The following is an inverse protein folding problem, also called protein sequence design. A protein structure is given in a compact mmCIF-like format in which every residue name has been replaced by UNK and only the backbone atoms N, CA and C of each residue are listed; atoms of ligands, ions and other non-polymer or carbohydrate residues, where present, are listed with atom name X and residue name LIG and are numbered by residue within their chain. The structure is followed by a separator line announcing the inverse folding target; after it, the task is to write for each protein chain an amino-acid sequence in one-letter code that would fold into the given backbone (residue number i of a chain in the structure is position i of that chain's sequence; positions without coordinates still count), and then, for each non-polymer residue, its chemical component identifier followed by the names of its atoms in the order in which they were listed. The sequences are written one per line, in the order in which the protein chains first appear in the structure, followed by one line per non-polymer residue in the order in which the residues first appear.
data_IF_884942922459
#
_entry.id   IF_884942922459
#
_cell.length_a   1.000
_cell.length_b   1.000
_cell.length_c   1.000
_cell.angle_alpha   90.00
_cell.angle_beta   90.00
_cell.angle_gamma   90.00
#
_symmetry.space_group_name_H-M   'P 1'
#
loop_
_entity.id
_entity.type
_entity.pdbx_description
1 polymer ?
#
# COMPACT_ATOMS: atom_id res chain seq x y z
N UNK A 1 -53.43 50.13 -30.44
CA UNK A 1 -53.03 49.02 -30.77
C UNK A 1 -51.85 48.50 -29.62
N UNK A 2 -52.19 48.13 -28.69
CA UNK A 2 -51.64 47.32 -27.83
C UNK A 2 -50.28 46.30 -27.89
N UNK A 3 -49.04 46.57 -27.86
CA UNK A 3 -48.36 45.54 -28.47
C UNK A 3 -47.77 45.06 -27.03
N UNK A 4 -48.02 43.57 -26.73
CA UNK A 4 -47.85 42.90 -25.96
C UNK A 4 -46.63 41.86 -25.93
N UNK A 5 -45.62 42.13 -25.05
CA UNK A 5 -43.70 41.72 -25.06
C UNK A 5 -44.35 40.46 -23.98
N UNK A 6 -44.28 39.19 -24.63
CA UNK A 6 -43.74 38.20 -23.81
C UNK A 6 -42.50 38.14 -23.25
N UNK A 7 -42.56 38.04 -21.91
CA UNK A 7 -41.01 37.60 -20.95
C UNK A 7 -40.98 36.07 -20.95
N UNK A 8 -40.19 35.59 -21.84
CA UNK A 8 -39.83 34.28 -21.76
C UNK A 8 -38.68 34.04 -20.08
N UNK A 9 -39.05 33.78 -18.87
CA UNK A 9 -38.08 33.44 -18.08
C UNK A 9 -37.56 32.02 -18.06
N UNK A 10 -36.10 31.68 -18.45
CA UNK A 10 -35.05 30.94 -18.11
C UNK A 10 -34.75 30.38 -16.73
N UNK A 11 -36.10 29.10 -16.77
CA UNK A 11 -35.38 29.12 -14.89
C UNK A 11 -34.00 27.89 -15.58
N UNK A 12 -32.94 28.58 -14.85
CA UNK A 12 -31.76 27.89 -14.99
C UNK A 12 -31.70 26.38 -13.57
N UNK A 13 -31.70 25.79 -13.73
CA UNK A 13 -31.73 24.54 -13.20
C UNK A 13 -29.82 24.01 -12.76
N UNK A 14 -30.15 24.98 -11.21
CA UNK A 14 -28.50 24.75 -10.75
C UNK A 14 -28.59 23.23 -9.92
N UNK A 15 -27.91 22.32 -11.19
CA UNK A 15 -27.61 21.09 -9.95
C UNK A 15 -26.83 20.98 -9.06
N UNK A 16 -26.94 20.93 -7.77
CA UNK A 16 -26.20 21.18 -6.83
C UNK A 16 -25.92 19.34 -6.75
N UNK A 17 -24.47 19.61 -6.95
CA UNK A 17 -24.19 17.93 -6.88
C UNK A 17 -23.70 18.04 -5.30
N UNK A 18 -23.77 16.97 -4.49
CA UNK A 18 -23.66 16.68 -3.50
C UNK A 18 -22.49 17.17 -3.13
N UNK A 19 -22.06 18.22 -2.03
CA UNK A 19 -20.70 18.09 -1.41
C UNK A 19 -20.14 16.87 -0.74
N UNK A 20 -19.70 16.09 -1.22
CA UNK A 20 -19.43 15.14 -0.33
C UNK A 20 -18.91 16.34 1.26
N UNK A 21 -19.40 16.36 2.15
CA UNK A 21 -18.59 17.06 3.55
C UNK A 21 -17.82 15.73 3.88
N UNK A 22 -16.61 15.77 3.86
CA UNK A 22 -15.64 15.86 4.45
C UNK A 22 -16.54 15.87 6.35
N UNK A 23 -16.90 15.46 6.62
CA UNK A 23 -17.20 15.40 8.03
C UNK A 23 -16.06 15.90 9.11
N UNK A 24 -15.45 16.80 9.55
CA UNK A 24 -14.27 16.88 10.09
C UNK A 24 -15.24 16.13 11.46
N UNK A 25 -14.38 14.62 11.92
CA UNK A 25 -14.80 14.18 12.70
C UNK A 25 -13.56 14.71 14.02
N UNK A 26 -14.10 15.74 14.80
CA UNK A 26 -14.17 15.93 15.52
C UNK A 26 -14.74 15.24 16.80
N UNK A 27 -14.10 14.16 17.25
CA UNK A 27 -15.00 13.25 18.28
C UNK A 27 -13.73 12.40 19.11
N UNK A 28 -14.61 11.72 19.77
CA UNK A 28 -13.45 10.76 20.65
C UNK A 28 -12.97 9.77 20.35
N UNK A 29 -12.01 9.28 20.63
CA UNK A 29 -11.10 7.96 20.22
C UNK A 29 -12.76 6.62 20.37
N UNK A 30 -13.08 5.71 19.47
CA UNK A 30 -13.63 4.86 19.51
C UNK A 30 -15.41 4.73 19.54
N UNK A 31 -15.56 6.13 19.28
CA UNK A 31 -17.07 6.65 19.18
C UNK A 31 -18.13 5.66 18.55
N UNK A 32 -17.30 5.20 16.95
CA UNK A 32 -18.40 5.16 16.24
C UNK A 32 -18.22 3.14 16.12
N UNK A 33 -17.81 2.64 17.07
CA UNK A 33 -18.21 1.35 17.49
C UNK A 33 -17.13 0.14 16.46
N UNK A 34 -17.94 -0.72 16.25
CA UNK A 34 -16.45 -1.68 15.18
C UNK A 34 -17.23 -1.14 13.71
N UNK A 35 -15.90 -1.70 13.12
CA UNK A 35 -15.90 -1.94 11.40
C UNK A 35 -15.72 -2.98 11.21
N UNK A 36 -16.05 -3.48 10.09
CA UNK A 36 -16.04 -4.84 9.77
C UNK A 36 -15.30 -4.97 7.96
N UNK A 37 -14.14 -5.22 8.21
CA UNK A 37 -13.52 -5.59 7.15
C UNK A 37 -13.13 -7.04 6.23
N UNK A 38 -13.31 -6.98 5.35
CA UNK A 38 -13.45 -8.32 4.80
C UNK A 38 -12.84 -8.38 3.23
N UNK A 39 -11.48 -9.24 3.29
CA UNK A 39 -10.52 -9.92 2.22
C UNK A 39 -10.58 -11.05 2.02
N UNK A 40 -11.14 -11.43 0.36
CA UNK A 40 -11.03 -13.03 -0.20
C UNK A 40 -9.92 -13.83 0.24
N UNK A 41 -8.73 -13.01 0.54
CA UNK A 41 -7.28 -13.50 1.00
C UNK A 41 -7.08 -13.16 2.23
N UNK A 42 -7.11 -13.92 3.16
CA UNK A 42 -6.63 -13.76 4.36
C UNK A 42 -5.70 -13.17 5.29
N UNK A 43 -5.05 -12.31 5.97
CA UNK A 43 -3.91 -12.32 6.19
C UNK A 43 -3.10 -13.15 6.91
N UNK A 44 -2.10 -13.89 6.83
CA UNK A 44 -1.33 -14.81 7.20
C UNK A 44 -0.04 -14.22 8.23
N UNK A 45 0.22 -13.09 8.02
CA UNK A 45 1.44 -12.94 8.95
C UNK A 45 1.15 -11.39 9.10
N UNK A 46 1.71 -10.39 10.57
CA UNK A 46 1.36 -8.76 10.78
C UNK A 46 2.94 -8.69 10.46
N UNK A 47 3.58 -9.62 10.17
CA UNK A 47 5.41 -8.85 9.96
C UNK A 47 5.50 -8.73 8.15
N UNK A 48 5.86 -7.54 7.81
CA UNK A 48 5.78 -7.13 6.49
C UNK A 48 6.59 -7.54 6.06
N UNK A 49 7.83 -7.21 7.10
CA UNK A 49 9.07 -8.03 6.61
C UNK A 49 9.53 -9.47 6.34
N UNK A 50 8.69 -10.28 6.59
CA UNK A 50 8.46 -11.50 6.28
C UNK A 50 7.49 -11.91 5.20
N UNK A 51 7.04 -10.95 4.65
CA UNK A 51 5.47 -11.18 3.60
C UNK A 51 5.60 -9.62 2.52
N UNK A 52 5.57 -10.59 1.30
CA UNK A 52 5.22 -9.39 -0.31
C UNK A 52 3.84 -9.36 0.30
N UNK A 53 2.64 -10.00 0.21
CA UNK A 53 1.49 -10.24 0.14
C UNK A 53 0.66 -8.92 0.63
N UNK A 54 -0.23 -8.23 -0.57
CA UNK A 54 -0.75 -7.14 -0.14
C UNK A 54 -1.90 -7.21 1.16
N UNK A 55 -2.50 -8.37 1.21
CA UNK A 55 -3.12 -8.59 2.47
C UNK A 55 -2.79 -8.70 3.81
N UNK A 56 -1.29 -9.11 3.86
CA UNK A 56 -0.79 -8.98 4.84
C UNK A 56 0.10 -7.57 5.37
N UNK A 57 0.40 -6.78 4.16
CA UNK A 57 1.25 -5.52 4.13
C UNK A 57 -0.19 -4.43 4.24
N UNK A 58 -1.38 -4.61 4.31
CA UNK A 58 -2.50 -3.45 4.73
C UNK A 58 -3.12 -3.94 5.92
N UNK A 59 -3.16 -5.24 6.15
CA UNK A 59 -3.14 -5.44 7.54
C UNK A 59 -2.59 -4.89 8.76
N UNK A 60 -1.31 -4.97 8.24
CA UNK A 60 -0.45 -4.94 9.15
C UNK A 60 -0.12 -3.59 9.77
N UNK A 61 -0.52 -2.39 8.82
CA UNK A 61 -0.20 -0.59 8.07
C UNK A 61 -1.60 -0.70 9.32
N UNK A 62 -2.30 -1.39 10.01
CA UNK A 62 -3.44 -0.74 11.11
C UNK A 62 -2.71 -0.70 12.25
N UNK A 63 -1.56 -1.57 12.61
CA UNK A 63 -1.43 -1.45 13.80
C UNK A 63 0.50 -0.80 13.78
N UNK A 64 1.41 -0.73 12.69
CA UNK A 64 2.37 -0.55 12.80
C UNK A 64 2.73 0.31 11.57
N UNK A 65 3.61 1.04 11.71
CA UNK A 65 3.60 2.45 11.14
C UNK A 65 5.20 2.62 10.68
N UNK A 66 5.11 3.56 9.12
CA UNK A 66 6.53 3.73 8.45
C UNK A 66 6.91 5.43 9.40
N UNK A 67 8.38 5.86 8.90
CA UNK A 67 9.05 7.28 8.82
C UNK A 67 7.32 7.71 8.15
N UNK A 68 7.04 7.62 6.93
CA UNK A 68 6.32 8.39 5.85
C UNK A 68 5.49 7.34 5.11
N UNK A 69 4.74 7.94 4.42
CA UNK A 69 4.13 7.40 3.00
C UNK A 69 4.02 8.27 1.78
N UNK A 70 3.04 7.66 0.69
CA UNK A 70 3.09 8.11 -0.28
C UNK A 70 1.54 8.95 -0.25
N UNK A 71 0.73 9.45 -0.29
CA UNK A 71 -0.51 10.07 -0.68
C UNK A 71 -1.40 9.63 -2.26
N UNK A 72 -2.24 10.06 -2.15
CA UNK A 72 -3.37 9.55 -3.60
C UNK A 72 -2.73 9.94 -4.83
N UNK A 73 -1.82 11.21 -4.41
CA UNK A 73 -1.21 12.16 -5.51
C UNK A 73 -0.14 11.87 -5.59
N UNK A 74 0.58 10.75 -5.00
CA UNK A 74 1.65 10.44 -5.13
C UNK A 74 3.04 11.20 -4.37
N UNK A 75 2.49 12.53 -3.21
CA UNK A 75 3.36 13.05 -3.27
C UNK A 75 3.71 12.21 -1.25
N UNK A 76 4.59 12.43 -0.73
CA UNK A 76 5.30 12.25 0.53
C UNK A 76 5.26 12.51 1.54
N UNK A 77 4.33 12.16 2.54
CA UNK A 77 3.50 12.62 3.77
C UNK A 77 4.32 11.82 4.94
N UNK A 78 4.27 12.58 6.23
CA UNK A 78 5.49 12.33 7.01
C UNK A 78 4.17 11.79 7.75
N UNK A 79 4.34 10.30 8.32
CA UNK A 79 3.58 9.53 9.89
C UNK A 79 4.66 9.81 11.00
N UNK A 80 6.01 8.69 11.25
CA UNK A 80 6.32 8.93 12.22
C UNK A 80 7.04 9.84 12.14
N UNK A 81 7.64 10.30 11.36
CA UNK A 81 8.94 11.49 10.84
C UNK A 81 8.13 12.90 11.36
N UNK A 82 8.79 13.75 11.78
CA UNK A 82 8.16 15.08 11.68
C UNK A 82 7.89 15.82 10.30
N UNK A 83 8.98 15.64 9.73
CA UNK A 83 8.88 16.20 8.23
C UNK A 83 9.45 14.90 7.30
N UNK A 84 9.19 15.34 5.98
CA UNK A 84 9.77 14.21 5.12
C UNK A 84 11.14 15.28 4.51
N UNK A 85 12.65 14.70 4.99
CA UNK A 85 13.73 14.82 4.43
C UNK A 85 14.33 15.04 3.10
N UNK A 86 14.64 16.40 2.97
CA UNK A 86 14.90 16.78 1.72
C UNK A 86 16.26 17.68 0.85
N UNK A 87 16.48 17.86 0.04
CA UNK A 87 18.21 18.61 -0.41
C UNK A 87 17.50 20.08 0.05
N UNK A 88 16.38 20.89 0.11
CA UNK A 88 15.96 22.30 0.71
C UNK A 88 16.03 22.34 2.03
N UNK A 89 16.07 21.38 2.77
CA UNK A 89 15.88 21.01 4.38
C UNK A 89 16.51 20.71 4.97
N UNK A 90 17.80 20.65 4.18
CA UNK A 90 19.34 20.02 4.50
C UNK A 90 19.14 18.59 5.22
N UNK A 91 17.46 17.64 5.22
CA UNK A 91 17.35 16.58 5.69
C UNK A 91 17.94 15.27 4.42
N UNK A 92 18.29 15.43 3.47
CA UNK A 92 19.08 14.68 2.19
C UNK A 92 20.59 15.76 2.27
N UNK A 93 21.62 14.78 2.03
CA UNK A 93 22.98 15.22 1.48
C UNK A 93 22.86 16.00 0.00
N UNK A 94 23.67 17.03 0.31
CA UNK A 94 24.13 17.37 -1.34
C UNK A 94 24.53 16.52 -2.00
N UNK A 95 25.53 15.43 -1.81
CA UNK A 95 26.09 14.27 -2.60
C UNK A 95 25.12 13.20 -2.96
N UNK A 96 24.13 13.68 -2.12
CA UNK A 96 22.68 12.57 -1.83
C UNK A 96 23.23 11.13 -1.53
N UNK A 97 24.21 11.37 -0.54
CA UNK A 97 25.05 9.85 0.01
C UNK A 97 24.34 9.68 1.79
N UNK A 98 23.49 10.74 2.27
CA UNK A 98 22.85 10.28 3.42
C UNK A 98 21.43 10.63 3.41
N UNK A 99 20.58 10.54 4.46
CA UNK A 99 19.27 10.58 4.35
C UNK A 99 19.24 11.10 6.11
N UNK A 100 18.73 12.09 6.73
CA UNK A 100 18.52 12.28 8.03
C UNK A 100 16.84 12.46 8.47
N UNK A 101 16.30 11.56 9.26
CA UNK A 101 15.16 11.63 9.60
C UNK A 101 14.87 11.97 11.05
N UNK A 102 13.92 12.84 11.47
CA UNK A 102 13.49 13.17 12.39
C UNK A 102 11.86 12.72 13.15
N UNK A 103 11.92 11.63 14.08
CA UNK A 103 10.43 11.60 14.33
C UNK A 103 9.83 12.83 15.32
N UNK A 104 8.67 12.57 15.48
CA UNK A 104 7.69 13.25 16.36
C UNK A 104 8.27 12.99 17.47
N UNK A 105 7.91 14.15 18.66
CA UNK A 105 7.97 14.05 19.80
C UNK A 105 6.72 13.36 20.32
N UNK A 106 6.83 12.77 21.30
CA UNK A 106 5.72 12.16 22.08
C UNK A 106 4.89 11.05 21.29
N UNK A 107 5.86 10.39 20.94
CA UNK A 107 5.06 9.08 20.17
C UNK A 107 5.68 8.00 21.29
N UNK A 108 4.53 6.68 21.25
CA UNK A 108 4.41 6.02 21.86
C UNK A 108 3.96 4.75 21.24
N UNK A 109 4.48 3.63 21.86
CA UNK A 109 4.16 2.02 21.16
C UNK A 109 2.71 1.81 22.21
N UNK A 110 1.92 0.84 21.60
CA UNK A 110 0.50 0.63 22.62
C UNK A 110 1.16 -0.30 23.51
N UNK A 111 2.20 -0.30 24.03
CA UNK A 111 2.39 -0.28 25.43
C UNK A 111 2.64 0.22 26.37
N UNK A 112 2.77 1.32 25.78
CA UNK A 112 3.15 2.64 26.34
C UNK A 112 4.82 3.08 26.80
N UNK A 113 5.44 2.53 25.98
CA UNK A 113 7.11 2.82 26.19
C UNK A 113 7.11 3.79 25.05
N UNK A 114 8.11 4.62 24.93
CA UNK A 114 8.68 5.40 23.89
C UNK A 114 9.22 4.93 22.54
N UNK A 115 8.64 5.90 21.13
CA UNK A 115 9.37 5.11 20.53
C UNK A 115 10.44 6.02 19.80
N UNK A 116 11.74 5.51 19.80
CA UNK A 116 13.17 6.36 20.04
C UNK A 116 13.54 5.63 18.50
N UNK A 117 15.17 6.51 18.43
CA UNK A 117 16.19 6.48 16.96
C UNK A 117 16.01 4.92 16.64
N UNK A 118 16.22 4.51 18.36
CA UNK A 118 16.83 2.55 18.42
C UNK A 118 16.17 2.14 17.57
N UNK A 119 14.60 2.41 17.86
CA UNK A 119 13.71 1.30 16.87
C UNK A 119 13.83 1.41 15.38
N UNK A 120 14.17 2.66 15.20
CA UNK A 120 14.96 2.43 13.85
C UNK A 120 15.99 2.36 13.26
N UNK A 121 16.80 2.36 13.77
CA UNK A 121 17.89 1.51 13.42
C UNK A 121 17.96 -0.01 13.70
N UNK A 122 17.36 -0.63 14.63
CA UNK A 122 17.01 -2.17 15.06
C UNK A 122 15.91 -2.90 13.57
N UNK A 123 15.06 -1.30 13.32
CA UNK A 123 14.42 -2.27 11.80
C UNK A 123 15.37 -2.02 10.73
N UNK A 124 16.35 -1.29 10.28
CA UNK A 124 17.16 -1.89 9.56
C UNK A 124 18.02 -2.72 9.45
N UNK A 125 18.63 -3.02 10.81
CA UNK A 125 19.38 -4.26 11.31
C UNK A 125 18.71 -5.36 11.08
N UNK A 126 17.59 -5.62 11.15
CA UNK A 126 16.85 -6.67 11.02
C UNK A 126 16.16 -7.26 10.10
N UNK A 127 16.26 -6.32 8.78
CA UNK A 127 16.13 -5.98 7.38
C UNK A 127 16.97 -6.66 6.71
N UNK A 128 18.66 -5.77 7.08
CA UNK A 128 19.88 -6.29 6.48
C UNK A 128 20.33 -7.65 6.96
N UNK A 129 19.50 -8.16 8.01
CA UNK A 129 20.53 -9.16 8.50
C UNK A 129 20.68 -10.27 7.63
N UNK A 130 21.80 -10.49 7.40
CA UNK A 130 22.00 -11.33 5.92
C UNK A 130 21.60 -12.58 5.44
N UNK A 131 21.09 -13.42 7.12
CA UNK A 131 20.27 -14.55 6.88
C UNK A 131 18.78 -14.53 7.68
N UNK A 132 18.52 -13.13 7.50
CA UNK A 132 17.31 -12.55 7.74
C UNK A 132 16.27 -13.03 6.67
N UNK A 133 16.10 -13.46 5.34
CA UNK A 133 15.15 -13.94 4.45
C UNK A 133 14.48 -12.39 3.99
N UNK A 134 14.28 -11.10 4.82
CA UNK A 134 13.81 -10.09 4.04
C UNK A 134 12.80 -9.73 3.07
N UNK A 135 11.50 -10.10 3.47
CA UNK A 135 10.48 -9.74 1.67
C UNK A 135 10.95 -8.30 0.86
N UNK A 136 11.64 -7.06 2.17
CA UNK A 136 11.41 -5.97 1.72
C UNK A 136 13.01 -5.64 1.70
N UNK A 137 14.14 -6.28 1.24
CA UNK A 137 15.40 -6.52 1.85
C UNK A 137 15.83 -5.48 0.53
N UNK A 138 15.54 -5.37 -0.63
CA UNK A 138 15.49 -4.73 -2.26
C UNK A 138 15.61 -2.84 -1.46
N UNK A 139 14.40 -2.49 -0.23
CA UNK A 139 14.30 -1.07 0.07
C UNK A 139 15.84 -0.41 0.89
N UNK A 140 16.63 -1.40 1.31
CA UNK A 140 18.20 -1.40 1.88
C UNK A 140 19.14 -1.37 1.04
N UNK A 141 18.57 -1.90 -0.08
CA UNK A 141 19.88 -1.91 -0.98
C UNK A 141 20.93 -0.28 -1.28
N UNK A 142 22.09 -0.84 -1.23
CA UNK A 142 23.27 0.22 -0.80
C UNK A 142 22.95 1.12 0.56
N UNK A 143 22.31 0.51 1.51
CA UNK A 143 22.50 1.24 2.68
C UNK A 143 23.82 1.08 3.60
N UNK A 144 24.70 1.32 3.81
CA UNK A 144 26.14 0.76 5.10
C UNK A 144 25.63 1.38 6.53
N UNK A 145 25.07 2.16 7.04
CA UNK A 145 25.16 2.06 8.03
C UNK A 145 23.35 3.13 8.45
N UNK A 146 22.96 2.70 9.55
CA UNK A 146 21.95 3.75 10.26
C UNK A 146 22.45 4.50 11.38
N UNK A 147 22.90 5.61 11.69
CA UNK A 147 23.44 6.24 12.85
C UNK A 147 22.64 6.85 13.71
N UNK A 148 22.49 6.51 14.67
CA UNK A 148 22.08 7.23 15.95
C UNK A 148 22.56 8.40 16.06
N UNK A 149 21.95 9.82 15.49
CA UNK A 149 22.28 11.16 16.67
C UNK A 149 22.12 11.36 17.50
N UNK A 150 20.72 11.25 17.88
CA UNK A 150 20.24 10.97 19.06
C UNK A 150 18.73 10.28 19.33
N UNK A 151 18.29 10.76 20.25
CA UNK A 151 17.16 9.58 20.83
C UNK A 151 15.81 10.02 19.94
N UNK A 152 15.87 11.24 19.40
CA UNK A 152 15.25 11.15 17.77
C UNK A 152 15.15 11.29 16.79
N UNK A 153 16.29 11.03 16.19
CA UNK A 153 17.15 11.64 14.71
C UNK A 153 18.40 10.13 14.40
N UNK A 154 17.99 9.99 13.27
CA UNK A 154 18.89 8.69 12.37
C UNK A 154 19.44 9.31 11.48
N UNK A 155 20.57 8.92 11.29
CA UNK A 155 21.16 8.97 9.81
C UNK A 155 21.53 7.96 9.10
N UNK A 156 20.87 7.83 7.48
CA UNK A 156 20.73 6.56 6.90
C UNK A 156 21.80 7.13 5.75
N UNK A 157 22.96 6.25 6.33
CA UNK A 157 24.10 6.13 4.94
C UNK A 157 23.95 5.29 3.67
N UNK A 158 24.12 5.28 2.73
CA UNK A 158 24.33 4.63 1.35
C UNK A 158 25.77 4.83 0.54
N UNK A 159 26.04 3.55 0.14
CA UNK A 159 27.52 3.92 -0.28
C UNK A 159 28.06 4.32 -1.78
N UNK A 160 26.54 5.09 -2.14
CA UNK A 160 26.76 5.56 -3.63
C UNK A 160 25.73 6.58 -3.64
N UNK A 161 25.78 7.34 -4.11
CA UNK A 161 24.51 8.60 -4.61
C UNK A 161 23.12 8.08 -4.56
N UNK A 162 21.93 8.09 -4.02
CA UNK A 162 21.20 7.82 -4.12
C UNK A 162 19.66 8.84 -4.36
N UNK A 163 19.65 9.07 -5.82
CA UNK A 163 18.52 10.28 -6.01
C UNK A 163 17.32 10.24 -5.71
N UNK A 164 16.50 9.22 -5.55
CA UNK A 164 15.83 8.62 -4.40
C UNK A 164 15.70 8.00 -3.12
N UNK A 165 16.31 8.42 -2.28
CA UNK A 165 17.22 8.01 -1.02
C UNK A 165 15.00 7.25 0.31
N UNK A 166 14.17 7.58 -0.43
CA UNK A 166 13.11 7.07 0.47
C UNK A 166 12.74 5.36 -0.12
N UNK A 167 13.75 4.86 -0.01
CA UNK A 167 13.35 3.44 -0.30
C UNK A 167 13.40 2.64 1.67
N UNK A 168 14.20 2.84 2.43
CA UNK A 168 13.92 2.38 3.66
C UNK A 168 13.07 3.37 4.65
N UNK A 169 12.65 2.61 5.62
CA UNK A 169 11.39 3.27 6.57
C UNK A 169 9.66 3.98 5.88
N UNK A 170 10.14 3.55 4.27
CA UNK A 170 9.04 4.10 3.87
C UNK A 170 7.53 3.58 3.48
N UNK A 171 6.12 3.76 3.73
CA UNK A 171 5.45 3.24 3.36
C UNK A 171 4.90 1.67 3.61
N UNK A 172 3.50 0.98 3.69
CA UNK A 172 3.24 -0.30 4.37
C UNK A 172 4.33 -1.26 4.37
N UNK A 173 5.35 -1.54 3.55
CA UNK A 173 6.33 -2.30 3.26
C UNK A 173 7.25 -2.31 4.43
N UNK A 174 7.71 -1.02 4.78
CA UNK A 174 8.72 -0.61 5.27
C UNK A 174 8.11 -0.12 7.03
N UNK A 175 7.41 -0.45 7.76
CA UNK A 175 7.30 0.14 9.06
C UNK A 175 8.38 -0.04 10.02
N UNK A 176 8.12 0.85 10.76
CA UNK A 176 9.13 0.62 12.31
C UNK A 176 8.91 -0.03 13.20
N UNK A 177 9.35 -1.55 13.82
CA UNK A 177 9.20 -2.51 14.34
C UNK A 177 9.86 -2.05 15.79
N UNK A 178 9.24 -2.23 16.77
CA UNK A 178 10.27 -2.17 18.28
C UNK A 178 10.99 -2.76 18.54
N UNK A 179 12.30 -2.68 18.58
CA UNK A 179 13.29 -2.67 18.91
C UNK A 179 13.08 -4.08 20.54
N UNK A 180 12.46 -3.82 21.37
CA UNK A 180 12.44 -4.24 22.67
C UNK A 180 11.83 -5.85 22.16
N UNK A 181 10.42 -5.99 21.48
CA UNK A 181 10.04 -7.06 21.26
C UNK A 181 10.73 -8.01 20.17
N UNK A 182 11.33 -7.48 19.14
CA UNK A 182 11.52 -8.03 18.09
C UNK A 182 13.92 -8.50 18.03
N UNK A 183 14.07 -8.63 19.69
CA UNK A 183 15.28 -8.27 19.82
C UNK A 183 16.29 -9.39 19.67
N UNK A 184 15.26 -10.73 20.19
CA UNK A 184 15.87 -12.34 19.71
C UNK A 184 15.01 -12.83 18.72
N UNK A 185 14.63 -11.84 17.52
CA UNK A 185 14.28 -11.88 16.28
C UNK A 185 14.93 -12.02 15.41
N UNK A 186 16.17 -12.09 15.14
CA UNK A 186 17.36 -11.73 14.14
C UNK A 186 17.76 -12.56 13.40
N UNK A 187 17.78 -12.70 12.33
CA UNK A 187 18.28 -13.53 11.25
C UNK A 187 17.51 -14.14 10.96
N UNK A 188 17.80 -15.80 10.99
CA UNK A 188 17.40 -16.95 10.96
C UNK A 188 16.17 -17.44 11.59
N UNK A 189 15.89 -16.67 13.10
CA UNK A 189 15.22 -16.58 13.55
C UNK A 189 13.70 -15.98 13.41
N UNK A 190 13.79 -14.82 12.69
CA UNK A 190 13.04 -14.04 12.62
C UNK A 190 11.46 -14.56 12.37
N UNK A 191 11.47 -16.08 11.19
CA UNK A 191 10.10 -16.49 10.90
C UNK A 191 9.59 -17.46 12.35
N UNK A 192 10.67 -17.91 13.39
CA UNK A 192 9.68 -18.45 14.94
C UNK A 192 9.40 -17.56 15.83
N UNK A 193 9.56 -16.60 15.81
CA UNK A 193 9.34 -15.12 16.13
C UNK A 193 7.42 -14.96 16.07
N UNK A 194 6.97 -16.23 16.76
CA UNK A 194 5.33 -15.90 16.60
C UNK A 194 4.48 -14.75 16.94
N UNK A 195 5.08 -15.20 18.27
CA UNK A 195 3.97 -13.85 19.24
C UNK A 195 4.07 -12.67 18.75
N UNK A 196 5.59 -11.93 17.88
CA UNK A 196 6.16 -10.81 17.27
C UNK A 196 5.55 -10.49 15.80
N UNK A 197 5.16 -11.62 15.30
CA UNK A 197 4.87 -11.54 13.85
C UNK A 197 3.60 -11.57 13.87
N UNK A 198 2.71 -11.93 14.46
CA UNK A 198 1.24 -12.45 14.86
C UNK A 198 1.01 -11.39 15.71
N UNK A 199 1.36 -10.35 16.41
CA UNK A 199 0.58 -9.55 17.57
C UNK A 199 2.09 -8.36 17.83
N UNK A 200 2.00 -8.05 16.79
CA UNK A 200 3.36 -6.52 16.89
C UNK A 200 2.62 -5.31 17.55
N UNK A 201 3.75 -5.01 18.59
CA UNK A 201 3.44 -3.80 19.49
C UNK A 201 3.57 -2.86 18.09
N UNK A 202 2.18 -1.83 18.76
CA UNK A 202 2.74 -0.91 16.86
C UNK A 202 2.57 0.33 17.62
N UNK A 203 2.60 1.34 16.65
CA UNK A 203 2.26 2.86 16.77
C UNK A 203 0.89 3.32 15.88
N UNK A 204 0.46 2.00 15.86
CA UNK A 204 -0.65 2.59 14.73
C UNK A 204 -2.26 2.90 15.15
N UNK A 205 -3.08 2.87 14.96
CA UNK A 205 -4.62 3.07 15.32
C UNK A 205 -5.13 2.25 16.07
N UNK A 206 -4.67 0.45 15.36
CA UNK A 206 -5.31 -0.48 16.64
C UNK A 206 -4.26 -1.04 16.84
N UNK A 207 -4.56 -2.23 17.57
CA UNK A 207 -3.93 -3.10 18.64
C UNK A 207 -4.35 -4.23 18.27
N UNK A 208 -3.48 -5.58 18.29
CA UNK A 208 -4.28 -6.91 17.93
C UNK A 208 -4.30 -7.32 19.29
N UNK A 209 -5.70 -8.37 19.37
CA UNK A 209 -6.40 -8.91 20.51
C UNK A 209 -6.57 -10.08 20.37
N UNK A 210 -6.96 -10.54 19.06
CA UNK A 210 -6.80 -12.30 18.65
C UNK A 210 -6.31 -12.65 17.22
N UNK A 211 -5.28 -13.15 17.22
CA UNK A 211 -4.98 -13.03 15.52
C UNK A 211 -4.98 -14.65 15.40
N UNK A 212 -6.02 -15.32 14.55
CA UNK A 212 -5.67 -16.65 14.07
C UNK A 212 -5.49 -16.55 12.68
N UNK A 213 -4.36 -17.02 11.99
CA UNK A 213 -3.63 -16.63 10.63
C UNK A 213 -4.36 -17.68 9.41
N UNK A 214 -4.77 -16.97 8.49
CA UNK A 214 -5.57 -16.74 7.29
C UNK A 214 -7.44 -17.31 7.94
N UNK A 215 -7.31 -16.63 8.50
CA UNK A 215 -9.13 -16.49 9.16
C UNK A 215 -9.54 -14.99 9.47
N UNK A 216 -9.18 -14.61 10.72
CA UNK A 216 -9.67 -13.40 11.36
C UNK A 216 -8.50 -12.64 12.14
N UNK A 217 -8.38 -11.45 12.12
CA UNK A 217 -7.96 -10.44 13.19
C UNK A 217 -8.76 -9.93 13.97
N UNK A 218 -8.64 -9.69 14.88
CA UNK A 218 -9.29 -8.72 16.24
C UNK A 218 -8.69 -7.74 16.42
N UNK A 219 -9.12 -6.49 16.77
CA UNK A 219 -8.29 -5.63 16.63
C UNK A 219 -9.07 -4.64 17.44
N UNK A 220 -7.87 -3.58 18.74
CA UNK A 220 -8.99 -2.72 19.77
C UNK A 220 -8.50 -1.36 19.03
N UNK A 221 -9.14 -0.19 19.69
CA UNK A 221 -8.22 1.22 18.78
C UNK A 221 -7.34 1.49 20.48
N UNK A 222 -5.88 1.73 19.75
CA UNK A 222 -4.98 1.96 20.75
C UNK A 222 -4.86 2.89 21.09
N UNK A 223 -4.99 3.07 22.62
CA UNK A 223 -4.67 4.00 23.52
C UNK A 223 -3.84 5.30 23.24
N UNK A 224 -2.73 4.80 23.29
CA UNK A 224 -1.62 5.41 22.59
C UNK A 224 -1.21 6.22 21.64
N UNK A 225 -2.39 6.11 20.45
CA UNK A 225 -2.28 6.59 19.35
C UNK A 225 -2.00 7.84 19.31
N UNK A 226 -1.23 8.82 18.69
CA UNK A 226 -0.99 10.25 18.53
C UNK A 226 -1.91 11.21 18.66
N UNK A 227 -3.08 10.43 17.92
CA UNK A 227 -4.18 11.40 17.25
C UNK A 227 -4.94 11.04 18.99
N UNK A 228 -5.13 12.20 19.42
CA UNK A 228 -6.65 11.43 20.59
C UNK A 228 -8.43 11.26 19.85
N UNK A 229 -8.15 11.73 18.88
CA UNK A 229 -9.02 11.87 18.06
C UNK A 229 -9.46 10.39 17.46
N UNK A 230 -8.43 9.63 17.12
CA UNK A 230 -8.39 8.44 16.34
C UNK A 230 -8.26 7.38 16.92
N UNK A 231 -8.38 6.19 16.50
CA UNK A 231 -9.60 5.93 15.42
C UNK A 231 -11.18 6.13 15.72
N UNK A 232 -11.81 6.28 14.70
CA UNK A 232 -13.23 6.80 15.32
C UNK A 232 -13.96 5.56 15.66
N UNK A 233 -13.12 4.11 15.33
CA UNK A 233 -14.11 2.63 15.51
C UNK A 233 -13.00 2.51 16.59
N UNK A 234 -14.33 2.20 17.58
CA UNK A 234 -13.69 1.48 18.95
C UNK A 234 -12.98 -0.30 18.89
N UNK A 235 -13.52 -0.65 18.05
CA UNK A 235 -12.62 -1.76 17.23
C UNK A 235 -13.02 -2.62 16.12
N UNK A 236 -12.02 -3.24 15.43
CA UNK A 236 -12.35 -3.72 13.93
C UNK A 236 -12.20 -5.62 14.31
N UNK A 237 -12.70 -6.05 12.87
CA UNK A 237 -12.86 -6.77 12.64
C UNK A 237 -11.86 -7.32 11.07
N UNK A 238 -10.98 -7.62 10.75
CA UNK A 238 -10.81 -8.06 9.77
C UNK A 238 -10.94 -9.80 9.41
N UNK A 239 -11.60 -10.07 8.60
CA UNK A 239 -11.40 -11.60 8.48
C UNK A 239 -11.07 -11.53 6.66
N UNK A 240 -11.03 -12.68 6.61
CA UNK A 240 -10.37 -13.46 5.51
C UNK A 240 -11.24 -14.62 5.15
N UNK A 241 -10.57 -15.41 4.11
CA UNK A 241 -11.41 -16.14 3.12
C UNK A 241 -12.66 -16.50 2.61
N UNK A 242 -12.81 -17.24 1.72
CA UNK A 242 -13.72 -17.40 0.79
C UNK A 242 -13.33 -16.94 -0.80
N UNK A 243 -14.07 -16.43 -1.22
CA UNK A 243 -13.72 -15.89 -2.60
C UNK A 243 -14.34 -14.75 -2.83
N UNK A 244 -13.86 -13.91 -3.78
CA UNK A 244 -14.53 -12.70 -4.06
C UNK A 244 -15.84 -12.04 -3.88
N UNK A 245 -16.56 -13.13 -4.77
CA UNK A 245 -18.29 -13.27 -5.27
C UNK A 245 -18.99 -13.28 -3.43
N UNK A 246 -18.24 -13.91 -2.47
CA UNK A 246 -18.65 -14.19 -1.07
C UNK A 246 -18.30 -12.82 -0.17
N UNK A 247 -17.39 -12.42 -0.49
CA UNK A 247 -16.76 -10.83 0.20
C UNK A 247 -17.67 -9.28 -0.20
N UNK A 248 -17.70 -10.06 -1.98
CA UNK A 248 -18.62 -8.55 -2.48
C UNK A 248 -20.16 -9.09 -1.96
N UNK A 249 -20.46 -10.42 -1.95
CA UNK A 249 -21.90 -10.25 -1.40
C UNK A 249 -22.22 -9.98 0.27
N UNK A 250 -21.11 -10.07 1.04
CA UNK A 250 -21.33 -9.68 2.35
C UNK A 250 -21.06 -8.39 2.39
N UNK A 251 -20.84 -7.37 1.65
CA UNK A 251 -20.40 -5.81 1.80
C UNK A 251 -22.03 -5.13 1.02
N UNK A 252 -22.06 -6.15 -0.51
CA UNK A 252 -23.25 -5.01 -1.25
C UNK A 252 -24.46 -5.75 -0.96
N UNK A 253 -24.44 -6.97 -0.91
CA UNK A 253 -26.03 -7.57 -0.53
C UNK A 253 -26.95 -7.48 0.59
N UNK A 254 -25.62 -8.03 1.71
CA UNK A 254 -26.05 -8.26 3.24
C UNK A 254 -25.66 -7.28 4.00
N UNK A 255 -24.99 -6.40 3.62
CA UNK A 255 -24.12 -5.88 4.47
C UNK A 255 -23.92 -5.95 6.04
N UNK A 256 -23.24 -7.15 5.95
CA UNK A 256 -22.76 -8.33 7.21
C UNK A 256 -21.08 -7.30 7.34
N UNK A 257 -20.82 -6.96 6.25
CA UNK A 257 -19.16 -6.22 6.58
C UNK A 257 -19.25 -4.53 5.93
N UNK A 258 -18.58 -3.85 6.43
CA UNK A 258 -18.42 -2.58 5.93
C UNK A 258 -17.78 -2.11 4.65
N UNK A 259 -16.32 -3.10 4.61
CA UNK A 259 -15.44 -3.07 3.54
C UNK A 259 -14.97 -4.22 3.05
N UNK A 260 -14.73 -4.00 1.38
CA UNK A 260 -13.89 -5.44 0.86
C UNK A 260 -12.88 -4.92 -0.09
N UNK A 261 -11.72 -5.45 -0.24
CA UNK A 261 -10.99 -5.15 -0.84
C UNK A 261 -10.98 -6.12 -2.26
N UNK A 262 -10.32 -5.24 -2.90
CA UNK A 262 -10.18 -6.34 -4.34
C UNK A 262 -11.44 -7.11 -5.04
N UNK A 263 -12.11 -6.60 -5.49
CA UNK A 263 -12.93 -7.86 -5.89
C UNK A 263 -12.88 -7.59 -7.26
N UNK A 264 -12.07 -8.80 -7.56
CA UNK A 264 -11.81 -9.41 -8.74
C UNK A 264 -12.97 -10.13 -9.25
N UNK A 265 -14.31 -9.83 -9.96
CA UNK A 265 -15.38 -10.02 -10.19
C UNK A 265 -16.10 -9.16 -11.71
N UNK A 266 -16.58 -10.10 -12.51
CA UNK A 266 -16.73 -9.38 -13.92
C UNK A 266 -17.77 -8.19 -13.69
N UNK A 267 -17.67 -7.15 -14.21
CA UNK A 267 -18.44 -5.78 -14.30
C UNK A 267 -19.96 -6.35 -14.10
N UNK A 268 -20.58 -7.33 -15.03
CA UNK A 268 -22.07 -7.95 -14.70
C UNK A 268 -22.49 -8.00 -13.29
N UNK A 269 -21.31 -8.59 -12.43
CA UNK A 269 -21.51 -9.37 -11.26
C UNK A 269 -21.35 -8.16 -10.06
N UNK A 270 -20.82 -7.47 -10.29
CA UNK A 270 -20.43 -6.24 -9.48
C UNK A 270 -21.74 -4.87 -10.04
N UNK A 271 -21.90 -4.90 -11.45
CA UNK A 271 -23.43 -4.40 -10.60
C UNK A 271 -24.83 -4.96 -10.60
N UNK A 272 -24.81 -6.36 -10.57
CA UNK A 272 -25.79 -6.88 -9.71
C UNK A 272 -25.72 -6.90 -8.25
N UNK A 273 -24.73 -6.90 -7.18
CA UNK A 273 -24.53 -6.82 -6.51
C UNK A 273 -24.83 -5.92 -5.74
N UNK A 274 -24.55 -4.34 -6.56
CA UNK A 274 -24.49 -3.20 -5.82
C UNK A 274 -26.36 -3.02 -6.03
N UNK A 275 -27.01 -3.54 -6.91
CA UNK A 275 -28.46 -3.44 -6.27
C UNK A 275 -29.39 -4.05 -5.10
N UNK A 276 -28.70 -4.66 -4.57
CA UNK A 276 -28.88 -4.87 -3.13
C UNK A 276 -28.74 -3.82 -2.28
N UNK A 277 -27.75 -2.25 -2.25
CA UNK A 277 -28.27 -1.36 -2.17
C UNK A 277 -27.34 -1.02 -0.10
N UNK A 278 -26.53 -1.97 -0.49
CA UNK A 278 -26.12 -1.91 1.18
C UNK A 278 -24.39 -1.14 0.88
N UNK A 279 -23.65 -1.69 -0.44
CA UNK A 279 -22.79 -1.06 -0.50
C UNK A 279 -22.45 -0.50 -1.92
N UNK A 280 -21.24 -0.20 -2.03
CA UNK A 280 -20.90 0.45 -3.97
C UNK A 280 -19.72 0.11 -3.91
N UNK A 281 -19.36 -0.79 -5.24
CA UNK A 281 -18.26 -0.56 -5.80
C UNK A 281 -17.74 0.89 -6.04
N UNK A 282 -15.95 0.68 -5.49
CA UNK A 282 -15.24 2.01 -6.24
C UNK A 282 -14.17 1.23 -6.62
N UNK A 283 -14.00 2.06 -7.80
CA UNK A 283 -13.28 1.92 -8.57
C UNK A 283 -11.94 2.82 -8.51
N UNK A 284 -10.69 2.38 -8.48
CA UNK A 284 -9.57 3.58 -8.16
C UNK A 284 -8.50 2.98 -9.67
N UNK A 285 -7.94 3.79 -10.45
CA UNK A 285 -7.09 3.42 -11.08
C UNK A 285 -5.37 4.00 -10.44
N UNK A 286 -5.07 2.89 -10.45
CA UNK A 286 -3.56 2.42 -9.93
C UNK A 286 -2.15 2.40 -10.45
N UNK A 287 -1.11 2.21 -9.48
CA UNK A 287 -0.04 1.85 -10.72
C UNK A 287 -0.01 0.40 -11.41
N UNK A 288 -0.93 -0.28 -10.45
CA UNK A 288 -1.02 -1.92 -11.71
C UNK A 288 -1.39 -1.62 -13.28
N UNK A 289 -0.35 -2.10 -13.86
CA UNK A 289 -0.72 -2.32 -15.80
C UNK A 289 -0.82 -3.66 -15.89
N UNK A 290 -1.90 -4.37 -16.05
CA UNK A 290 -2.09 -5.52 -17.16
C UNK A 290 -1.49 -5.56 -18.42
N UNK A 291 -0.28 -6.06 -18.92
CA UNK A 291 0.83 -5.91 -20.07
C UNK A 291 0.87 -7.89 -20.04
N UNK A 292 1.10 -7.68 -21.75
CA UNK A 292 1.99 -9.26 -22.19
C UNK A 292 3.41 -9.15 -22.41
N UNK A 293 4.12 -9.49 -21.51
CA UNK A 293 5.81 -9.29 -21.75
C UNK A 293 6.22 -10.67 -22.74
N UNK A 294 6.71 -10.19 -23.63
CA UNK A 294 7.22 -10.89 -25.17
C UNK A 294 8.85 -11.21 -24.22
N UNK A 295 8.97 -12.22 -24.67
CA UNK A 295 10.32 -12.55 -24.45
C UNK A 295 11.58 -12.55 -25.76
N UNK A 296 12.44 -11.93 -25.52
CA UNK A 296 12.58 -11.87 -27.11
C UNK A 296 14.09 -12.18 -27.00
N UNK A 297 14.57 -13.29 -25.89
CA UNK A 297 15.60 -13.94 -25.87
C UNK A 297 14.96 -15.63 -26.05
N UNK A 298 16.10 -16.54 -26.67
CA UNK A 298 15.81 -17.96 -26.71
C UNK A 298 15.98 -18.69 -25.65
N UNK A 299 14.68 -19.58 -25.16
CA UNK A 299 14.27 -20.00 -23.74
C UNK A 299 14.79 -21.55 -24.20
N UNK A 300 14.73 -21.80 -25.49
CA UNK A 300 15.06 -23.46 -25.85
C UNK A 300 16.18 -24.09 -25.27
N UNK A 301 15.20 -25.60 -24.69
CA UNK A 301 16.58 -26.31 -23.84
C UNK A 301 17.05 -26.84 -24.63
N UNK A 302 17.45 -26.90 -26.21
CA UNK A 302 18.66 -27.20 -26.76
C UNK A 302 19.72 -26.47 -26.61
N UNK A 303 19.34 -25.21 -26.04
CA UNK A 303 20.80 -24.54 -25.59
C UNK A 303 21.39 -24.76 -24.11
N UNK A 304 22.80 -24.41 -23.85
CA UNK A 304 23.57 -25.26 -23.12
C UNK A 304 23.03 -24.20 -21.57
N UNK A 305 22.76 -24.84 -20.43
CA UNK A 305 22.27 -24.30 -19.19
C UNK A 305 23.14 -23.20 -19.31
N UNK A 306 22.54 -22.34 -18.30
CA UNK A 306 22.84 -20.56 -18.60
C UNK A 306 23.11 -19.71 -19.42
N UNK A 307 23.25 -20.27 -20.87
CA UNK A 307 22.23 -20.13 -21.85
C UNK A 307 21.60 -19.21 -22.69
N UNK A 308 20.48 -20.13 -22.02
CA UNK A 308 19.20 -20.04 -22.37
C UNK A 308 18.73 -18.75 -21.40
N UNK A 309 17.99 -17.96 -22.25
CA UNK A 309 17.04 -16.70 -21.95
C UNK A 309 18.07 -15.50 -21.19
N UNK A 310 19.17 -15.56 -22.65
CA UNK A 310 20.07 -15.02 -22.27
C UNK A 310 20.22 -14.03 -23.65
N UNK A 311 20.74 -12.66 -23.63
CA UNK A 311 20.49 -11.81 -24.72
C UNK A 311 21.60 -11.93 -25.56
N UNK A 312 22.69 -13.09 -25.24
CA UNK A 312 23.56 -14.22 -26.42
C UNK A 312 22.74 -14.40 -27.26
N UNK A 313 21.38 -15.33 -27.59
CA UNK A 313 20.59 -15.85 -28.09
C UNK A 313 19.31 -15.45 -27.99
N UNK A 314 19.59 -14.51 -29.55
CA UNK A 314 17.84 -13.88 -29.76
C UNK A 314 16.45 -14.84 -30.31
N UNK A 315 15.45 -14.61 -29.31
CA UNK A 315 14.90 -15.60 -29.58
C UNK A 315 14.55 -15.67 -31.41
N UNK A 316 14.06 -16.64 -31.77
CA UNK A 316 13.92 -16.85 -33.31
C UNK A 316 13.15 -15.86 -34.02
N UNK A 317 11.51 -15.52 -33.56
CA UNK A 317 11.14 -14.43 -34.11
C UNK A 317 10.51 -13.68 -33.26
N UNK A 318 10.46 -13.68 -31.70
CA UNK A 318 10.11 -12.38 -30.77
C UNK A 318 10.82 -11.62 -31.14
N UNK A 319 11.91 -11.51 -31.56
CA UNK A 319 13.13 -10.91 -31.09
C UNK A 319 12.98 -9.51 -33.02
N UNK A 320 12.28 -9.74 -33.52
CA UNK A 320 11.78 -9.42 -34.76
C UNK A 320 11.31 -8.33 -34.30
N UNK A 321 11.07 -7.15 -34.90
CA UNK A 321 10.22 -5.73 -34.28
C UNK A 321 9.08 -5.96 -34.82
N UNK A 322 8.84 -6.24 -35.82
CA UNK A 322 7.41 -6.47 -36.87
C UNK A 322 6.67 -7.32 -36.61
N UNK A 323 7.00 -8.47 -35.71
CA UNK A 323 6.59 -9.46 -35.14
C UNK A 323 5.60 -9.03 -33.71
N UNK A 324 6.69 -8.20 -32.97
CA UNK A 324 6.33 -7.52 -31.82
C UNK A 324 5.10 -7.03 -31.76
N UNK A 325 5.09 -5.75 -32.98
CA UNK A 325 4.46 -4.53 -33.38
C UNK A 325 3.27 -5.25 -34.34
N UNK A 326 3.04 -6.46 -35.12
CA UNK A 326 2.11 -7.29 -35.47
C UNK A 326 0.71 -8.02 -34.34
N UNK A 327 1.37 -8.52 -33.24
CA UNK A 327 1.42 -9.15 -32.14
C UNK A 327 0.60 -7.63 -31.31
N UNK A 328 0.52 -6.76 -31.10
CA UNK A 328 0.59 -5.43 -30.28
C UNK A 328 -0.72 -4.96 -30.92
N UNK A 329 -0.27 -4.66 -32.30
CA UNK A 329 -1.80 -4.50 -33.33
C UNK A 329 -3.09 -5.22 -33.03
N UNK A 330 -3.02 -6.49 -33.26
CA UNK A 330 -3.43 -7.69 -32.92
C UNK A 330 -4.68 -7.78 -31.74
N UNK A 331 -4.03 -6.94 -30.88
CA UNK A 331 -4.72 -6.61 -29.45
C UNK A 331 -5.55 -5.85 -29.61
N UNK A 332 -6.99 -6.08 -29.19
CA UNK A 332 -8.09 -4.97 -29.15
C UNK A 332 -8.32 -4.86 -27.87
N UNK A 333 -7.44 -3.88 -26.95
CA UNK A 333 -7.70 -3.05 -25.58
C UNK A 333 -8.61 -2.95 -25.37
N UNK A 334 -9.62 -1.45 -25.98
CA UNK A 334 -10.68 -1.38 -25.44
C UNK A 334 -11.53 -2.76 -25.14
N UNK A 335 -11.46 -3.45 -25.84
CA UNK A 335 -12.09 -4.89 -26.06
C UNK A 335 -11.95 -5.73 -24.78
N UNK A 336 -10.54 -5.61 -24.72
CA UNK A 336 -10.25 -6.54 -23.07
C UNK A 336 -10.42 -5.67 -22.00
N UNK A 337 -10.50 -4.53 -21.89
CA UNK A 337 -11.44 -3.62 -20.96
C UNK A 337 -12.17 -3.77 -20.49
N UNK A 338 -13.24 -3.64 -21.78
CA UNK A 338 -14.97 -3.94 -21.31
C UNK A 338 -15.22 -5.17 -21.01
N UNK A 339 -14.24 -6.35 -21.47
CA UNK A 339 -14.92 -8.08 -20.97
C UNK A 339 -14.44 -7.87 -19.54
N UNK A 340 -13.17 -7.58 -19.30
CA UNK A 340 -12.40 -7.67 -18.43
C UNK A 340 -12.18 -6.54 -17.09
N UNK A 341 -12.27 -5.73 -17.08
CA UNK A 341 -12.64 -5.22 -15.97
C UNK A 341 -14.00 -3.72 -15.86
N UNK A 342 -14.61 -3.73 -17.15
CA UNK A 342 -15.41 -2.71 -17.02
C UNK A 342 -14.83 -1.55 -16.90
N UNK A 343 -15.48 -0.68 -15.87
CA UNK A 343 -15.13 0.49 -15.24
C UNK A 343 -14.16 0.57 -14.26
N UNK A 344 -13.98 -0.56 -14.00
CA UNK A 344 -12.29 -0.62 -13.57
C UNK A 344 -11.27 -0.50 -14.10
N UNK A 345 -11.86 -0.72 -15.54
CA UNK A 345 -9.93 -0.59 -16.60
C UNK A 345 -9.90 0.63 -17.36
N UNK A 346 -8.42 0.86 -17.93
CA UNK A 346 -8.70 1.66 -18.83
C UNK A 346 -7.48 1.29 -19.50
N UNK A 347 -7.53 1.37 -21.04
CA UNK A 347 -5.61 1.20 -21.94
C UNK A 347 -5.14 2.25 -21.47
N UNK A 348 -4.14 1.91 -21.57
CA UNK A 348 -2.47 2.51 -21.02
C UNK A 348 -1.57 2.36 -22.05
N UNK A 349 -0.95 3.38 -22.51
CA UNK A 349 0.27 3.09 -23.17
C UNK A 349 1.89 3.24 -22.04
N UNK A 350 1.78 3.19 -20.70
CA UNK A 350 2.15 3.91 -19.75
C UNK A 350 2.63 2.65 -18.80
N UNK A 351 3.97 2.46 -18.62
CA UNK A 351 4.55 1.42 -17.49
C UNK A 351 4.00 1.82 -16.50
N UNK A 352 4.35 3.25 -15.91
CA UNK A 352 3.88 3.73 -14.64
C UNK A 352 2.73 4.82 -15.12
N UNK A 353 1.26 4.35 -15.10
CA UNK A 353 0.01 4.88 -15.31
C UNK A 353 -0.66 5.82 -14.47
N UNK A 354 0.11 5.40 -12.94
CA UNK A 354 -0.28 6.25 -11.99
C UNK A 354 0.45 7.01 -10.81
N UNK A 355 0.94 7.46 -10.32
CA UNK A 355 0.15 8.85 -10.20
C UNK A 355 0.46 9.84 -11.31
N UNK A 356 -0.58 10.27 -11.94
CA UNK A 356 -0.41 11.02 -12.63
C UNK A 356 1.17 12.00 -13.14
N UNK A 357 1.52 12.59 -12.07
CA UNK A 357 2.79 13.20 -11.79
C UNK A 357 4.00 12.79 -12.47
N UNK A 358 4.10 11.35 -12.50
CA UNK A 358 4.61 10.08 -13.19
C UNK A 358 4.35 9.38 -14.52
N UNK A 359 3.41 10.05 -15.16
CA UNK A 359 2.44 9.32 -16.06
C UNK A 359 2.80 10.26 -17.33
N UNK A 360 3.43 9.44 -18.68
CA UNK A 360 3.40 10.10 -19.49
C UNK A 360 1.72 10.19 -20.23
N UNK A 361 2.35 11.50 -21.14
CA UNK A 361 1.04 11.70 -21.69
C UNK A 361 0.86 11.32 -23.52
N UNK A 362 1.67 10.52 -23.28
CA UNK A 362 1.61 9.37 -24.57
C UNK A 362 0.92 8.34 -24.71
#
# INVERSE_FOLDING_TARGET
MTLKTLLMGAIALTALAPAAFAASHEGERGRDGEVKIIYWQAPSILNPYLSGGTKDLEASSLVIEPLGRYDETGALVPFLAQEIPTVENGGVAEDLKSITWKLKEGLMWSDGTPVTSADIKFTAEYCMHPEGGCAQGSKYDGVTSVDIVDDLTVTVNFSDAKPNPYGPFMGAQAPIIQAAQFAECLGAKAPECTEANFNPIGTGPFMVTDFRPNDVIQMVANPNFRDPNKPAFASLTFKGGGDATAAGRAVMETGEYDYAWNMQLAPDVLAKMAEGGKGLPISAFGTLVERIEMNMTNPSADLPEGERSTVMHPHPFLSDFNVRKALSMAIDRPLLVEVGYGQAGRPTCNLVPAPALYASDN
#
